data_IF_415630228236
#
_entry.id   IF_415630228236
#
_cell.length_a   1.000
_cell.length_b   1.000
_cell.length_c   1.000
_cell.angle_alpha   90.00
_cell.angle_beta   90.00
_cell.angle_gamma   90.00
#
_symmetry.space_group_name_H-M   'P 1'
#
loop_
_entity.id
_entity.type
_entity.pdbx_description
1 polymer ?
#
# COMPACT_ATOMS: atom_id res chain seq x y z
N UNK A 1 36.93 28.61 10.99
CA UNK A 1 36.34 28.14 11.59
C UNK A 1 34.94 28.32 10.99
N UNK A 2 34.85 27.04 10.12
CA UNK A 2 33.66 26.54 9.50
C UNK A 2 33.48 25.20 10.19
N UNK A 3 31.81 25.31 10.67
CA UNK A 3 31.23 23.87 11.39
C UNK A 3 31.21 22.82 10.14
N UNK A 4 31.31 21.84 10.87
CA UNK A 4 31.09 20.61 10.01
C UNK A 4 29.61 20.69 9.78
N UNK A 5 29.98 20.61 8.08
CA UNK A 5 28.63 20.63 7.56
C UNK A 5 27.87 19.14 7.61
N UNK A 6 26.61 19.54 7.89
CA UNK A 6 26.21 17.82 8.40
C UNK A 6 26.42 16.87 7.75
N UNK A 7 26.98 15.68 7.95
CA UNK A 7 26.95 14.79 7.93
C UNK A 7 25.82 13.80 7.04
N UNK A 8 25.64 12.93 5.82
CA UNK A 8 24.60 12.69 5.57
C UNK A 8 23.41 12.60 6.21
N UNK A 9 22.29 13.06 5.81
CA UNK A 9 21.28 13.27 6.17
C UNK A 9 20.89 12.01 5.73
N UNK A 10 20.29 10.96 6.44
CA UNK A 10 19.72 9.60 6.99
C UNK A 10 18.13 9.96 6.11
N UNK A 11 18.06 9.28 4.71
CA UNK A 11 16.35 9.52 5.02
C UNK A 11 15.87 9.30 5.57
N UNK A 12 14.83 10.28 6.52
CA UNK A 12 13.93 10.64 7.30
C UNK A 12 12.96 9.35 6.79
N UNK A 13 13.40 7.88 7.06
CA UNK A 13 12.00 6.73 7.11
C UNK A 13 11.83 6.61 7.87
N UNK A 14 10.57 5.83 8.18
CA UNK A 14 9.40 5.54 9.02
C UNK A 14 9.22 4.22 8.60
N UNK A 15 9.19 3.54 9.85
CA UNK A 15 8.39 1.92 9.35
C UNK A 15 6.61 1.97 8.74
N UNK A 16 6.45 1.03 8.08
CA UNK A 16 5.17 1.03 7.63
C UNK A 16 4.23 1.34 8.75
N UNK A 17 4.34 0.40 9.87
CA UNK A 17 3.52 0.27 11.04
C UNK A 17 3.96 1.29 12.21
N UNK A 18 4.54 2.41 12.06
CA UNK A 18 4.55 3.23 12.74
C UNK A 18 3.74 4.50 11.73
N UNK A 19 3.89 4.41 10.94
CA UNK A 19 3.52 5.70 9.91
C UNK A 19 2.09 5.34 10.01
N UNK A 20 1.15 4.06 9.47
CA UNK A 20 -0.31 3.46 10.37
C UNK A 20 -0.71 3.80 11.59
N UNK A 21 -0.08 3.85 12.17
CA UNK A 21 -0.13 4.31 13.23
C UNK A 21 -0.40 5.71 13.78
N UNK A 22 0.41 6.43 13.02
CA UNK A 22 0.43 8.01 12.98
C UNK A 22 -1.07 8.25 12.18
N UNK A 23 -1.42 7.29 10.95
CA UNK A 23 -2.05 7.94 10.26
C UNK A 23 -3.11 7.52 11.14
N UNK A 24 -3.73 6.49 11.75
CA UNK A 24 -4.78 6.00 12.47
C UNK A 24 -5.61 7.04 13.52
N UNK A 25 -4.46 8.34 14.52
CA UNK A 25 -4.26 8.75 14.90
C UNK A 25 -5.76 10.13 14.89
N UNK A 26 -4.91 10.69 14.04
CA UNK A 26 -5.66 12.03 13.69
C UNK A 26 -5.45 12.94 12.62
N UNK A 27 -5.27 11.96 11.24
CA UNK A 27 -5.29 12.80 9.85
C UNK A 27 -6.34 12.86 9.12
N UNK A 28 -6.01 13.76 8.42
CA UNK A 28 -6.98 13.66 7.25
C UNK A 28 -7.65 12.73 6.40
N UNK A 29 -6.69 11.92 6.48
CA UNK A 29 -6.81 10.59 5.58
C UNK A 29 -7.92 9.41 6.19
N UNK A 30 -7.80 10.07 7.85
CA UNK A 30 -8.73 9.09 8.54
C UNK A 30 -10.09 9.57 8.44
N UNK A 31 -10.08 10.65 8.63
CA UNK A 31 -11.41 11.62 8.46
C UNK A 31 -12.12 11.13 6.94
N UNK A 32 -11.31 11.69 6.25
CA UNK A 32 -11.62 11.14 4.75
C UNK A 32 -12.25 9.54 4.20
N UNK A 33 -11.27 8.77 4.52
CA UNK A 33 -11.55 7.11 5.26
C UNK A 33 -13.28 7.13 5.82
N UNK A 34 -13.19 7.48 6.96
CA UNK A 34 -14.09 7.39 7.82
C UNK A 34 -15.75 8.31 7.02
N UNK A 35 -15.89 9.29 6.41
CA UNK A 35 -16.65 9.80 5.91
C UNK A 35 -17.19 9.10 4.92
N UNK A 36 -15.81 8.31 4.09
CA UNK A 36 -16.59 7.61 2.75
C UNK A 36 -17.06 6.02 3.36
N UNK A 37 -16.91 5.65 4.67
CA UNK A 37 -17.50 4.47 5.05
C UNK A 37 -18.75 4.60 5.66
N UNK A 38 -19.25 6.08 6.18
CA UNK A 38 -20.14 6.48 6.45
C UNK A 38 -21.25 6.72 5.36
N UNK A 39 -21.09 6.97 3.94
CA UNK A 39 -21.52 7.49 2.49
C UNK A 39 -21.85 6.04 1.79
N UNK A 40 -20.36 5.52 1.96
CA UNK A 40 -21.20 3.97 1.49
C UNK A 40 -21.59 3.07 2.40
N UNK A 41 -21.69 2.86 3.46
CA UNK A 41 -22.93 2.43 4.88
C UNK A 41 -24.34 2.82 4.51
N UNK A 42 -24.70 3.98 3.99
CA UNK A 42 -26.21 4.56 3.89
C UNK A 42 -26.51 3.76 2.83
N UNK A 43 -25.60 3.57 1.73
CA UNK A 43 -26.28 3.24 0.14
C UNK A 43 -26.13 1.75 0.13
N UNK A 44 -25.07 0.79 0.71
CA UNK A 44 -24.97 -0.76 0.95
C UNK A 44 -24.77 -1.02 2.34
N UNK A 45 -26.38 -1.12 2.97
CA UNK A 45 -26.63 -1.34 4.24
C UNK A 45 -25.70 -2.49 4.90
N UNK A 46 -25.75 -3.75 4.01
CA UNK A 46 -24.72 -4.74 4.20
C UNK A 46 -23.19 -4.85 4.67
N UNK A 47 -22.54 -3.39 4.56
CA UNK A 47 -21.57 -3.10 4.69
C UNK A 47 -21.03 -2.55 6.33
N UNK A 48 -22.12 -2.20 7.02
CA UNK A 48 -22.08 -1.78 7.77
C UNK A 48 -21.73 -3.18 8.87
N UNK A 49 -22.00 -4.73 8.53
CA UNK A 49 -21.89 -5.90 9.03
C UNK A 49 -20.51 -6.31 8.99
N UNK A 50 -19.53 -4.96 8.73
CA UNK A 50 -17.89 -4.98 8.75
C UNK A 50 -17.49 -4.87 10.20
N UNK A 51 -18.32 -4.00 10.53
CA UNK A 51 -18.06 -3.95 12.35
C UNK A 51 -18.49 -5.53 13.21
N UNK A 52 -18.79 -5.76 13.15
CA UNK A 52 -19.44 -7.04 13.40
C UNK A 52 -18.82 -8.10 13.11
N UNK A 53 -17.90 -8.51 11.64
CA UNK A 53 -17.34 -9.40 11.16
C UNK A 53 -15.95 -10.09 11.88
N UNK A 54 -16.01 -11.09 12.53
CA UNK A 54 -14.74 -11.23 13.82
C UNK A 54 -13.07 -11.42 12.68
N UNK A 55 -12.04 -10.99 12.85
CA UNK A 55 -10.57 -11.51 12.58
C UNK A 55 -9.93 -12.04 13.32
N UNK A 56 -9.04 -12.36 12.54
CA UNK A 56 -7.83 -13.54 13.95
C UNK A 56 -6.33 -13.45 13.62
N UNK A 57 -5.91 -12.69 15.00
CA UNK A 57 -3.76 -12.34 14.94
C UNK A 57 -2.90 -13.17 13.78
N UNK A 58 -3.07 -14.53 13.57
CA UNK A 58 -2.11 -15.23 13.10
C UNK A 58 -2.37 -14.31 11.41
N UNK A 59 -3.23 -13.82 10.99
CA UNK A 59 -3.35 -13.32 9.53
C UNK A 59 -3.83 -11.80 9.73
N UNK A 60 -4.64 -11.49 10.89
CA UNK A 60 -5.23 -9.93 10.94
C UNK A 60 -5.56 -9.38 12.55
N UNK A 61 -4.50 -8.54 12.55
CA UNK A 61 -4.15 -8.20 14.43
C UNK A 61 -4.46 -7.38 13.96
N UNK A 62 -4.71 -6.00 12.92
CA UNK A 62 -5.13 -4.97 12.68
C UNK A 62 -6.01 -4.15 13.80
N UNK A 63 -7.12 -5.27 14.17
CA UNK A 63 -8.19 -5.23 14.86
C UNK A 63 -8.99 -6.69 15.09
N UNK A 64 -10.27 -6.17 15.62
CA UNK A 64 -11.13 -7.44 16.24
C UNK A 64 -12.23 -7.69 14.80
N UNK A 65 -12.47 -7.00 14.18
CA UNK A 65 -13.46 -7.15 13.58
C UNK A 65 -13.11 -6.50 11.79
N UNK A 66 -13.47 -6.98 10.77
CA UNK A 66 -13.04 -6.46 9.34
C UNK A 66 -13.26 -5.12 9.12
N UNK A 67 -13.75 -4.48 9.77
CA UNK A 67 -14.13 -2.59 10.01
C UNK A 67 -12.45 -1.82 9.75
N UNK A 68 -11.76 -2.61 10.49
CA UNK A 68 -10.47 -1.88 10.77
C UNK A 68 -9.57 -2.32 10.33
N UNK A 69 -9.60 -3.30 9.03
CA UNK A 69 -8.55 -3.83 8.31
C UNK A 69 -9.19 -2.79 6.44
N UNK A 70 -10.80 -2.45 6.79
CA UNK A 70 -11.26 -1.81 5.54
C UNK A 70 -10.59 -0.19 5.89
N UNK A 71 -10.91 0.18 7.03
CA UNK A 71 -10.56 1.43 7.63
C UNK A 71 -8.71 1.86 6.98
N UNK A 72 -8.10 1.22 7.31
CA UNK A 72 -6.45 1.12 7.17
C UNK A 72 -6.30 1.42 5.38
N UNK A 73 -7.19 0.15 4.91
CA UNK A 73 -6.82 0.59 3.58
C UNK A 73 -7.41 1.74 2.89
N UNK A 74 -8.20 1.90 3.11
CA UNK A 74 -9.08 3.67 2.65
C UNK A 74 -7.79 5.17 3.53
N UNK A 75 -7.43 4.49 4.86
CA UNK A 75 -6.46 5.75 5.32
C UNK A 75 -5.21 6.08 4.22
N UNK A 76 -4.56 4.67 3.73
CA UNK A 76 -3.90 4.34 2.81
C UNK A 76 -3.67 5.25 1.88
N UNK A 77 -5.22 4.73 0.71
CA UNK A 77 -5.64 5.51 -0.31
C UNK A 77 -5.24 6.31 -0.20
N UNK A 78 -6.61 7.46 0.48
CA UNK A 78 -6.77 8.79 0.31
C UNK A 78 -5.38 9.43 1.10
N UNK A 79 -4.05 9.00 1.87
CA UNK A 79 -2.93 9.54 2.23
C UNK A 79 -1.86 9.54 0.68
N UNK A 80 -1.93 8.45 -0.40
CA UNK A 80 -1.43 8.27 -1.29
C UNK A 80 -1.75 9.38 -1.81
N UNK A 81 -3.58 8.98 -2.24
CA UNK A 81 -4.58 10.02 -3.41
C UNK A 81 -3.90 11.54 -2.86
N UNK A 82 -3.71 12.02 -2.14
CA UNK A 82 -3.60 13.42 -1.15
C UNK A 82 -2.26 13.93 -1.99
N UNK A 83 -1.51 13.10 -1.84
CA UNK A 83 0.19 13.45 -2.25
C UNK A 83 0.91 13.71 -1.00
N UNK A 84 0.14 13.58 -0.25
CA UNK A 84 0.39 13.57 1.88
C UNK A 84 1.95 13.25 2.20
N UNK A 85 1.76 11.95 1.67
CA UNK A 85 3.26 11.35 1.56
C UNK A 85 3.67 10.48 0.42
N UNK A 86 4.57 9.73 0.57
CA UNK A 86 5.32 8.87 -0.74
C UNK A 86 5.79 7.65 -0.04
N UNK A 87 5.59 6.38 -0.95
CA UNK A 87 5.86 5.26 -0.38
C UNK A 87 7.02 4.94 -0.29
N UNK A 88 7.96 5.33 -0.71
CA UNK A 88 9.15 5.56 -0.63
C UNK A 88 10.33 6.29 0.48
N UNK A 89 9.33 6.86 1.10
CA UNK A 89 9.66 7.53 2.48
C UNK A 89 9.57 5.97 3.88
N UNK A 90 9.16 5.18 3.69
CA UNK A 90 9.18 4.18 3.92
C UNK A 90 10.11 3.06 4.34
N UNK A 91 10.76 2.72 5.68
CA UNK A 91 11.94 1.97 5.50
C UNK A 91 11.83 0.20 4.58
N UNK A 92 10.72 -0.27 5.21
CA UNK A 92 10.33 -1.60 4.24
C UNK A 92 10.77 -1.29 2.25
N UNK A 93 10.35 -0.02 2.17
CA UNK A 93 10.16 0.15 0.80
C UNK A 93 11.81 0.62 0.25
N UNK A 94 12.26 1.54 0.88
CA UNK A 94 13.54 2.49 0.79
C UNK A 94 14.67 1.45 0.74
N UNK A 95 14.68 0.41 1.47
CA UNK A 95 15.30 -0.61 1.58
C UNK A 95 15.74 -1.60 0.30
N UNK A 96 14.72 -1.43 -0.40
CA UNK A 96 14.60 -2.37 -1.38
C UNK A 96 14.73 -1.42 -3.06
N UNK A 97 16.06 -1.31 -3.38
CA UNK A 97 16.50 -0.54 -4.20
C UNK A 97 16.36 -0.91 -6.06
N UNK A 98 15.85 -2.10 -5.90
CA UNK A 98 15.72 -2.74 -7.19
C UNK A 98 14.37 -2.53 -7.88
N UNK A 99 13.70 -2.59 -6.78
CA UNK A 99 12.25 -1.95 -7.07
C UNK A 99 11.45 -0.67 -7.12
N UNK A 100 12.71 0.29 -6.83
CA UNK A 100 12.12 1.65 -6.56
C UNK A 100 11.13 2.18 -7.63
N UNK A 101 11.61 1.73 -9.03
CA UNK A 101 10.73 2.45 -10.23
C UNK A 101 9.41 2.13 -10.08
N UNK A 102 9.14 0.93 -9.61
CA UNK A 102 7.70 -0.10 -9.58
C UNK A 102 6.92 0.98 -8.11
N UNK A 103 7.53 1.01 -7.43
CA UNK A 103 7.10 1.72 -5.75
C UNK A 103 6.79 3.31 -6.55
N UNK A 104 7.57 3.88 -7.22
CA UNK A 104 6.97 5.24 -7.81
C UNK A 104 5.39 4.80 -8.58
N UNK A 105 5.81 3.91 -9.69
CA UNK A 105 4.84 3.71 -10.30
C UNK A 105 3.58 3.33 -9.72
N UNK A 106 3.45 2.48 -8.95
CA UNK A 106 2.17 2.16 -7.93
C UNK A 106 1.35 3.01 -7.83
N UNK A 107 1.92 4.29 -7.13
CA UNK A 107 1.71 5.50 -6.37
C UNK A 107 0.90 6.26 -7.57
N UNK A 108 1.19 6.08 -8.44
CA UNK A 108 1.00 6.98 -9.69
C UNK A 108 -0.48 6.24 -10.03
N UNK A 109 -0.75 4.20 -10.49
CA UNK A 109 -1.85 3.89 -10.76
C UNK A 109 -2.83 4.38 -9.59
N UNK A 110 -2.27 4.21 -8.24
CA UNK A 110 -3.44 3.90 -6.86
C UNK A 110 -4.19 5.82 -7.18
N UNK A 111 -3.46 6.40 -7.69
CA UNK A 111 -3.88 8.02 -7.75
C UNK A 111 -5.09 7.82 -8.97
N UNK A 112 -4.42 7.76 -9.91
CA UNK A 112 -4.70 7.08 -11.51
C UNK A 112 -6.46 6.61 -11.44
N UNK A 113 -6.54 4.88 -10.67
CA UNK A 113 -7.41 4.55 -9.89
C UNK A 113 -8.33 4.50 -9.01
N UNK A 114 -8.05 5.58 -8.63
CA UNK A 114 -8.42 5.62 -7.10
C UNK A 114 -9.88 5.29 -6.71
N UNK A 115 -10.96 5.50 -7.64
CA UNK A 115 -12.38 5.43 -8.16
C UNK A 115 -12.53 3.68 -7.48
N UNK A 116 -11.95 3.36 -8.61
CA UNK A 116 -11.74 1.38 -8.54
C UNK A 116 -11.55 1.05 -7.54
N UNK A 117 -10.65 1.38 -6.91
CA UNK A 117 -9.54 1.07 -5.75
C UNK A 117 -10.42 1.19 -4.52
N UNK A 118 -11.29 2.06 -4.19
CA UNK A 118 -12.12 2.86 -3.13
C UNK A 118 -13.09 1.94 -3.38
N UNK A 119 -13.81 1.10 -4.32
CA UNK A 119 -15.15 0.26 -4.77
C UNK A 119 -14.48 -1.07 -4.48
N UNK A 120 -13.23 -1.84 -4.96
CA UNK A 120 -12.62 -2.56 -4.45
C UNK A 120 -12.14 -2.77 -2.77
N UNK A 121 -11.84 -1.97 -2.08
CA UNK A 121 -11.40 -1.64 -0.90
C UNK A 121 -13.06 -2.38 0.15
N UNK A 122 -14.33 -1.61 -0.41
CA UNK A 122 -15.42 -1.88 0.55
C UNK A 122 -15.88 -3.52 -0.32
N UNK A 123 -15.79 -3.96 -1.26
CA UNK A 123 -16.31 -4.95 -1.89
C UNK A 123 -15.92 -6.38 -1.66
N UNK A 124 -14.15 -6.25 -1.52
CA UNK A 124 -13.50 -7.38 -2.02
C UNK A 124 -13.54 -8.91 -0.65
N UNK A 125 -14.09 -8.33 -0.13
CA UNK A 125 -14.39 -9.00 1.45
C UNK A 125 -15.86 -9.36 2.03
N UNK A 126 -16.78 -8.59 0.86
CA UNK A 126 -18.18 -8.56 1.09
C UNK A 126 -18.99 -10.03 1.46
N UNK A 127 -18.57 -11.11 1.05
CA UNK A 127 -18.77 -12.31 0.80
C UNK A 127 -18.31 -13.29 2.06
N UNK A 128 -17.56 -12.66 2.88
CA UNK A 128 -16.75 -12.91 4.17
C UNK A 128 -17.80 -13.25 5.40
N UNK A 129 -18.75 -12.86 5.47
CA UNK A 129 -20.38 -12.77 5.88
C UNK A 129 -20.96 -14.08 5.93
N UNK A 130 -20.96 -14.64 4.67
CA UNK A 130 -21.75 -16.20 4.63
C UNK A 130 -20.61 -17.20 4.64
N UNK A 131 -19.25 -17.29 4.41
CA UNK A 131 -18.46 -17.97 4.44
C UNK A 131 -17.49 -18.29 5.78
N UNK A 132 -18.17 -17.47 6.78
CA UNK A 132 -17.25 -17.93 8.10
C UNK A 132 -17.29 -18.93 8.58
N UNK A 133 -16.11 -19.41 9.24
CA UNK A 133 -16.15 -20.81 9.82
C UNK A 133 -15.16 -20.52 11.10
N UNK A 134 -15.19 -20.78 12.33
CA UNK A 134 -14.34 -21.20 13.55
C UNK A 134 -13.65 -21.95 13.46
N UNK A 135 -12.57 -21.80 14.47
CA UNK A 135 -11.84 -23.28 14.59
C UNK A 135 -10.73 -22.77 15.51
N UNK A 136 -10.95 -23.55 16.83
CA UNK A 136 -10.15 -23.72 18.22
C UNK A 136 -9.64 -24.96 18.42
N UNK A 137 -7.71 -24.73 18.85
CA UNK A 137 -7.92 -26.13 19.10
C UNK A 137 -8.26 -26.59 20.59
N UNK A 138 -8.45 -28.10 20.39
CA UNK A 138 -8.42 -28.78 21.63
C UNK A 138 -7.97 -28.48 22.91
N UNK A 139 -8.60 -28.40 23.87
CA UNK A 139 -8.60 -27.73 25.26
C UNK A 139 -7.89 -26.65 25.22
N UNK A 140 -8.42 -25.77 24.59
CA UNK A 140 -8.56 -24.36 24.49
C UNK A 140 -9.32 -23.95 24.56
N UNK A 141 -9.56 -22.22 25.70
CA UNK A 141 -11.02 -21.79 26.07
C UNK A 141 -11.72 -21.56 24.80
N UNK A 142 -11.46 -21.02 23.47
CA UNK A 142 -12.26 -21.08 22.78
C UNK A 142 -13.07 -22.20 22.13
N UNK A 143 -12.14 -23.56 22.22
CA UNK A 143 -13.26 -24.73 22.10
C UNK A 143 -14.10 -24.84 23.27
N UNK A 144 -14.03 -24.56 24.67
CA UNK A 144 -14.78 -24.92 25.63
C UNK A 144 -16.01 -23.59 25.03
N UNK A 145 -15.69 -22.63 24.84
CA UNK A 145 -16.60 -21.47 24.04
C UNK A 145 -17.68 -22.16 22.76
N UNK A 146 -17.00 -23.34 22.31
CA UNK A 146 -17.68 -24.00 21.44
C UNK A 146 -17.09 -24.02 20.08
N UNK A 147 -16.15 -23.15 19.39
CA UNK A 147 -15.38 -22.65 18.77
C UNK A 147 -14.32 -23.55 17.86
N UNK A 148 -15.02 -25.09 17.56
CA UNK A 148 -14.45 -26.44 17.54
C UNK A 148 -14.81 -26.19 15.89
N UNK A 149 -14.14 -26.89 14.94
CA UNK A 149 -14.11 -27.35 13.16
C UNK A 149 -15.75 -27.89 13.23
N UNK A 150 -16.44 -29.26 14.35
CA UNK A 150 -17.30 -29.44 14.48
C UNK A 150 -18.54 -29.23 15.03
N UNK A 151 -18.37 -27.72 15.13
CA UNK A 151 -19.56 -27.27 16.15
C UNK A 151 -21.16 -27.43 15.68
N UNK A 152 -21.84 -28.10 15.88
CA UNK A 152 -23.67 -27.43 16.21
C UNK A 152 -24.32 -27.03 16.56
N UNK A 153 -23.47 -25.56 17.25
CA UNK A 153 -23.79 -24.44 17.50
C UNK A 153 -23.85 -23.64 16.25
N UNK A 154 -25.73 -22.96 15.75
CA UNK A 154 -25.49 -21.79 15.04
C UNK A 154 -24.39 -20.77 14.72
N UNK A 155 -23.87 -20.61 13.49
CA UNK A 155 -22.99 -19.79 13.20
C UNK A 155 -23.13 -18.21 13.62
N UNK A 156 -24.46 -17.92 13.54
CA UNK A 156 -24.77 -16.39 14.41
C UNK A 156 -24.95 -16.40 15.80
N UNK A 157 -25.12 -17.23 16.51
CA UNK A 157 -24.65 -17.70 17.62
C UNK A 157 -23.05 -17.74 18.37
N UNK A 158 -22.68 -18.05 17.47
CA UNK A 158 -20.93 -18.34 17.50
C UNK A 158 -20.08 -16.74 17.52
N UNK A 159 -20.98 -15.98 15.76
CA UNK A 159 -20.53 -14.41 16.01
C UNK A 159 -20.90 -13.79 16.97
N UNK A 160 -22.51 -13.91 17.91
CA UNK A 160 -22.70 -13.21 19.12
C UNK A 160 -22.11 -13.34 20.03
N UNK A 161 -21.36 -14.48 20.21
CA UNK A 161 -20.58 -15.01 21.04
C UNK A 161 -19.42 -14.75 21.00
N UNK A 162 -18.74 -14.60 19.61
CA UNK A 162 -17.11 -13.87 19.55
C UNK A 162 -17.22 -12.84 20.24
N UNK A 163 -18.40 -12.22 19.27
CA UNK A 163 -18.16 -10.33 19.73
C UNK A 163 -18.38 -9.74 21.43
N UNK A 164 -18.66 -10.60 22.18
CA UNK A 164 -19.30 -10.96 23.30
C UNK A 164 -18.18 -10.89 24.02
N UNK A 165 -17.42 -11.91 23.94
CA UNK A 165 -16.14 -12.51 24.49
C UNK A 165 -15.15 -11.17 24.45
N UNK A 166 -15.10 -10.98 23.06
CA UNK A 166 -14.29 -9.29 22.62
C UNK A 166 -14.59 -8.10 23.32
N UNK A 167 -15.68 -8.20 23.60
CA UNK A 167 -16.37 -6.81 24.24
C UNK A 167 -16.15 -6.83 25.97
N UNK A 168 -16.16 -7.98 26.59
CA UNK A 168 -15.69 -8.57 27.93
C UNK A 168 -14.12 -7.94 28.08
N UNK A 169 -13.23 -8.63 27.35
CA UNK A 169 -11.96 -8.14 27.23
C UNK A 169 -11.56 -6.95 26.93
N UNK A 170 -12.14 -6.18 26.23
CA UNK A 170 -11.93 -4.96 26.02
C UNK A 170 -12.38 -3.98 27.12
N UNK A 171 -13.04 -4.17 28.10
CA UNK A 171 -13.45 -3.86 29.58
C UNK A 171 -12.89 -3.85 30.15
N UNK A 172 -12.21 -5.00 30.32
CA UNK A 172 -11.19 -5.91 31.35
C UNK A 172 -9.95 -4.89 31.35
N UNK A 173 -9.46 -4.56 30.09
CA UNK A 173 -7.74 -4.01 29.58
C UNK A 173 -7.53 -3.01 29.37
N UNK A 174 -8.40 -1.73 28.62
CA UNK A 174 -8.77 -0.70 28.22
C UNK A 174 -7.36 -0.15 27.33
N UNK A 175 -7.43 -1.33 26.48
CA UNK A 175 -6.63 -1.22 25.41
C UNK A 175 -6.68 -0.65 23.95
N UNK A 176 -5.96 -0.68 23.21
CA UNK A 176 -5.84 -0.05 21.92
C UNK A 176 -6.64 -1.51 20.65
N UNK A 177 -7.36 -1.14 19.91
CA UNK A 177 -7.64 -2.16 18.99
C UNK A 177 -7.06 -3.96 18.60
N UNK A 178 -5.32 -3.38 18.11
CA UNK A 178 -4.81 -4.16 17.86
C UNK A 178 -3.85 -5.42 18.99
N UNK A 179 -3.57 -4.35 20.15
CA UNK A 179 -3.42 -5.31 21.33
C UNK A 179 -4.48 -6.13 21.82
N UNK A 180 -5.82 -5.79 21.75
CA UNK A 180 -6.90 -6.04 21.97
C UNK A 180 -7.30 -7.43 21.10
N UNK A 181 -7.36 -7.49 20.04
CA UNK A 181 -7.11 -8.45 19.36
C UNK A 181 -5.53 -9.72 19.42
N UNK A 182 -4.75 -9.39 19.65
CA UNK A 182 -3.72 -10.20 20.14
C UNK A 182 -3.96 -11.09 21.44
N UNK A 183 -4.53 -10.42 22.55
CA UNK A 183 -4.96 -10.78 23.29
C UNK A 183 -6.11 -11.72 23.93
N UNK A 184 -6.67 -11.24 23.08
CA UNK A 184 -8.09 -12.10 22.40
C UNK A 184 -7.82 -13.30 22.17
N UNK A 185 -6.46 -13.66 21.13
CA UNK A 185 -6.05 -14.43 20.67
C UNK A 185 -5.51 -15.73 21.54
N UNK A 186 -4.34 -15.00 22.11
CA UNK A 186 -3.90 -15.65 23.09
C UNK A 186 -4.21 -16.40 24.42
N UNK A 187 -5.46 -15.72 24.56
CA UNK A 187 -6.87 -16.27 25.99
C UNK A 187 -7.41 -17.13 24.90
N UNK A 188 -8.05 -17.20 23.95
CA UNK A 188 -8.90 -18.44 23.61
C UNK A 188 -8.47 -18.85 22.17
N UNK A 189 -7.67 -18.59 21.21
CA UNK A 189 -7.38 -19.21 20.85
C UNK A 189 -8.10 -19.59 19.24
N UNK A 190 -9.18 -19.08 19.10
CA UNK A 190 -10.04 -18.69 18.25
C UNK A 190 -9.60 -18.30 16.85
N UNK A 191 -9.57 -19.25 15.91
CA UNK A 191 -9.18 -18.99 14.10
C UNK A 191 -10.49 -18.96 13.51
N UNK A 192 -10.43 -17.45 12.77
CA UNK A 192 -11.18 -17.11 11.90
C UNK A 192 -10.91 -17.54 10.58
N UNK A 193 -11.83 -18.02 9.78
CA UNK A 193 -11.51 -18.69 8.12
C UNK A 193 -12.50 -18.21 7.26
N UNK A 194 -12.48 -17.86 6.11
CA UNK A 194 -13.04 -17.50 5.02
C UNK A 194 -13.08 -18.16 4.03
N UNK A 195 -13.46 -19.20 3.39
CA UNK A 195 -13.58 -20.44 2.11
C UNK A 195 -14.08 -19.76 1.34
N UNK A 196 -13.60 -19.54 0.06
CA UNK A 196 -14.31 -18.84 -0.99
C UNK A 196 -14.82 -17.35 -1.04
N UNK A 197 -14.61 -17.30 0.01
CA UNK A 197 -15.69 -15.33 0.15
C UNK A 197 -15.32 -14.81 -0.97
N UNK A 198 -14.01 -14.63 -1.65
CA UNK A 198 -13.57 -13.36 -3.19
C UNK A 198 -14.55 -14.15 -4.15
N UNK A 199 -14.58 -15.39 -4.55
CA UNK A 199 -15.35 -15.94 -5.50
C UNK A 199 -17.06 -15.70 -5.34
N UNK A 200 -17.52 -15.91 -4.11
CA UNK A 200 -18.94 -15.15 -3.57
C UNK A 200 -19.04 -13.66 -3.76
N UNK A 201 -17.96 -12.64 -3.42
CA UNK A 201 -17.93 -11.48 -3.74
C UNK A 201 -18.08 -11.15 -4.68
N UNK A 202 -17.27 -11.71 -5.74
CA UNK A 202 -17.37 -11.62 -7.29
C UNK A 202 -18.89 -12.10 -7.93
N UNK A 203 -19.37 -13.20 -7.24
CA UNK A 203 -20.42 -13.63 -7.80
C UNK A 203 -22.07 -13.33 -8.05
N UNK A 204 -22.84 -13.33 -8.42
CA UNK A 204 -24.37 -12.76 -8.21
C UNK A 204 -24.83 -12.77 -7.08
N UNK A 205 -24.55 -13.33 -5.85
CA UNK A 205 -25.14 -12.69 -4.67
C UNK A 205 -25.22 -11.62 -4.44
N UNK A 206 -23.98 -10.66 -4.74
CA UNK A 206 -23.08 -9.63 -4.17
C UNK A 206 -23.73 -8.74 -5.43
N UNK A 207 -24.03 -8.70 -6.88
CA UNK A 207 -24.06 -8.37 -7.60
C UNK A 207 -24.88 -6.41 -7.34
N UNK A 208 -26.03 -6.71 -6.66
CA UNK A 208 -26.56 -5.64 -6.89
C UNK A 208 -25.51 -4.51 -5.90
N UNK A 209 -25.07 -4.71 -4.78
CA UNK A 209 -24.43 -4.18 -3.82
C UNK A 209 -23.31 -4.00 -4.73
N UNK A 210 -22.79 -4.76 -5.86
CA UNK A 210 -21.35 -3.88 -6.95
C UNK A 210 -21.85 -2.97 -7.51
N UNK A 211 -22.69 -3.22 -8.07
CA UNK A 211 -24.00 -2.23 -9.12
C UNK A 211 -23.82 -0.69 -8.00
N UNK A 212 -24.49 -0.78 -7.22
CA UNK A 212 -24.84 0.76 -6.36
C UNK A 212 -23.28 0.80 -5.90
N UNK A 213 -22.11 0.59 -5.90
CA UNK A 213 -20.91 1.01 -5.35
C UNK A 213 -20.47 0.99 -6.60
N UNK A 214 -20.63 0.79 -7.57
CA UNK A 214 -19.93 1.20 -8.94
C UNK A 214 -19.88 2.52 -9.17
N UNK A 215 -21.41 2.54 -8.88
CA UNK A 215 -22.68 3.68 -9.21
C UNK A 215 -22.03 5.13 -8.60
N UNK A 216 -22.29 4.69 -7.33
CA UNK A 216 -21.53 5.85 -6.52
C UNK A 216 -20.21 6.16 -6.45
N UNK A 217 -19.37 5.18 -7.12
CA UNK A 217 -17.74 6.04 -7.59
C UNK A 217 -17.57 5.84 -8.94
N UNK A 218 -19.11 5.87 -9.74
CA UNK A 218 -19.07 6.74 -11.00
C UNK A 218 -17.96 5.88 -12.02
N UNK A 219 -17.69 4.49 -11.55
CA UNK A 219 -17.16 3.64 -12.57
C UNK A 219 -18.62 3.15 -13.99
N UNK A 220 -17.08 3.22 -15.30
CA UNK A 220 -17.21 2.96 -16.53
C UNK A 220 -17.52 1.72 -16.43
N UNK A 221 -17.72 0.96 -17.53
CA UNK A 221 -18.15 -0.65 -17.70
C UNK A 221 -16.68 -1.45 -17.65
N UNK A 222 -15.68 -0.94 -18.10
CA UNK A 222 -14.38 -1.03 -18.44
C UNK A 222 -13.70 -1.48 -16.77
N UNK A 223 -14.09 -0.16 -15.64
CA UNK A 223 -13.56 -0.19 -14.46
C UNK A 223 -14.85 -1.57 -13.61
N UNK A 224 -16.17 -1.37 -14.15
CA UNK A 224 -16.72 -2.77 -13.20
C UNK A 224 -16.27 -3.78 -13.64
N UNK A 225 -16.03 -4.17 -14.86
CA UNK A 225 -15.42 -5.61 -15.00
C UNK A 225 -13.85 -6.02 -14.36
N UNK A 226 -13.08 -4.49 -14.34
CA UNK A 226 -12.02 -4.68 -13.64
C UNK A 226 -12.50 -5.12 -12.13
N UNK A 227 -13.00 -4.47 -11.62
CA UNK A 227 -13.40 -4.57 -10.30
C UNK A 227 -13.78 -6.04 -10.03
N UNK A 228 -14.30 -6.08 -10.22
CA UNK A 228 -15.13 -7.77 -10.42
C UNK A 228 -13.90 -8.91 -10.59
N UNK A 229 -13.31 -8.58 -11.51
CA UNK A 229 -11.53 -9.72 -11.07
C UNK A 229 -10.60 -9.34 -10.16
N UNK A 230 -10.47 -7.98 -9.99
CA UNK A 230 -9.73 -7.89 -8.70
C UNK A 230 -10.28 -8.42 -7.55
N UNK A 231 -11.63 -8.80 -6.94
CA UNK A 231 -12.49 -8.97 -6.34
C UNK A 231 -12.50 -10.75 -6.56
N UNK A 232 -12.28 -10.99 -7.54
CA UNK A 232 -12.09 -12.72 -7.75
C UNK A 232 -11.12 -13.28 -7.15
N UNK A 233 -10.32 -12.32 -7.58
CA UNK A 233 -8.56 -12.94 -7.64
C UNK A 233 -7.77 -12.50 -7.25
N UNK A 234 -7.87 -11.94 -5.86
CA UNK A 234 -6.98 -11.06 -4.92
C UNK A 234 -6.32 -12.15 -4.23
N UNK A 235 -7.34 -13.22 -3.43
CA UNK A 235 -6.97 -14.12 -3.12
C UNK A 235 -6.03 -14.86 -3.73
N UNK A 236 -6.24 -15.28 -5.22
CA UNK A 236 -5.40 -16.21 -5.68
C UNK A 236 -4.13 -15.47 -5.98
N UNK A 237 -3.90 -14.08 -5.79
CA UNK A 237 -2.72 -13.15 -5.79
C UNK A 237 -1.64 -13.39 -4.75
N UNK A 238 -2.65 -13.24 -3.76
CA UNK A 238 -1.89 -13.30 -2.20
C UNK A 238 -1.17 -15.18 -1.92
N UNK A 239 -1.88 -16.28 -2.15
CA UNK A 239 -2.05 -17.30 -2.31
C UNK A 239 -0.84 -17.67 -3.60
N UNK A 240 -0.48 -17.35 -4.57
CA UNK A 240 0.61 -17.16 -5.90
C UNK A 240 1.78 -16.93 -5.43
N UNK A 241 1.75 -15.79 -4.55
CA UNK A 241 2.80 -14.74 -4.45
C UNK A 241 3.45 -15.08 -3.24
N UNK A 242 2.67 -15.23 -1.96
CA UNK A 242 3.42 -15.42 -0.71
C UNK A 242 4.66 -16.63 -0.33
N UNK A 243 5.02 -17.32 -1.35
CA UNK A 243 6.17 -18.05 -0.77
C UNK A 243 6.99 -18.20 -1.84
N UNK A 244 6.91 -17.10 -2.67
CA UNK A 244 8.09 -16.61 -3.40
C UNK A 244 7.47 -16.62 -5.20
N UNK A 245 8.98 -15.89 -5.68
CA UNK A 245 8.40 -15.72 -7.72
C UNK A 245 7.94 -16.99 -7.99
N UNK A 246 6.77 -15.96 -8.78
CA UNK A 246 6.24 -17.11 -9.92
C UNK A 246 5.57 -16.59 -11.08
N UNK A 247 6.95 -16.58 -11.76
CA UNK A 247 6.53 -16.12 -13.27
C UNK A 247 5.30 -16.41 -14.05
N UNK A 248 5.27 -17.80 -13.95
CA UNK A 248 4.11 -18.47 -14.61
C UNK A 248 2.85 -18.17 -14.13
N UNK A 249 2.94 -17.64 -12.84
CA UNK A 249 1.44 -17.10 -12.40
C UNK A 249 1.06 -16.08 -13.01
N UNK A 250 1.82 -15.03 -13.50
CA UNK A 250 1.46 -13.79 -13.98
C UNK A 250 0.70 -14.07 -15.76
N UNK A 251 1.11 -15.21 -16.34
CA UNK A 251 0.57 -15.40 -17.27
C UNK A 251 -1.01 -16.37 -17.15
N UNK A 252 -1.18 -16.94 -15.80
CA UNK A 252 -2.21 -17.48 -15.13
C UNK A 252 -3.42 -16.07 -15.28
N UNK A 253 -2.68 -14.68 -14.87
CA UNK A 253 -3.63 -13.84 -14.44
C UNK A 253 -3.92 -12.80 -15.45
N UNK A 254 -2.95 -12.68 -16.41
CA UNK A 254 -2.94 -12.17 -17.66
C UNK A 254 -4.62 -13.08 -18.82
N UNK A 255 -4.29 -14.02 -18.70
CA UNK A 255 -5.16 -15.23 -19.23
C UNK A 255 -6.61 -14.88 -18.87
N UNK A 256 -6.98 -14.40 -17.13
CA UNK A 256 -8.01 -14.18 -16.74
C UNK A 256 -8.52 -12.58 -17.12
N UNK A 257 -7.93 -11.86 -17.50
CA UNK A 257 -7.79 -10.65 -17.79
C UNK A 257 -8.59 -10.92 -19.45
N UNK A 258 -7.58 -11.63 -20.01
CA UNK A 258 -7.96 -11.67 -21.61
C UNK A 258 -9.58 -12.65 -21.36
N UNK A 259 -9.46 -13.43 -20.80
CA UNK A 259 -11.18 -13.89 -20.79
C UNK A 259 -12.10 -12.90 -20.92
N UNK A 260 -11.96 -11.50 -20.05
CA UNK A 260 -12.79 -10.89 -19.86
C UNK A 260 -12.61 -9.60 -20.90
N UNK A 261 -11.84 -9.48 -21.68
CA UNK A 261 -11.76 -8.12 -22.74
C UNK A 261 -11.00 -7.32 -21.58
N UNK A 262 -10.39 -7.73 -20.94
CA UNK A 262 -9.54 -6.17 -20.13
C UNK A 262 -8.25 -6.34 -20.98
N UNK A 263 -7.04 -4.85 -20.96
CA UNK A 263 -6.31 -5.33 -21.17
C UNK A 263 -5.44 -6.23 -20.41
N UNK A 264 -4.50 -6.66 -20.14
CA UNK A 264 -3.80 -7.63 -19.60
C UNK A 264 -2.86 -6.68 -18.86
N UNK A 265 -2.32 -5.71 -19.27
CA UNK A 265 -1.43 -4.92 -18.79
C UNK A 265 -2.34 -4.15 -17.28
N UNK A 266 -3.40 -3.20 -17.56
CA UNK A 266 -3.88 -2.42 -16.75
C UNK A 266 -4.19 -3.25 -15.84
N UNK A 267 -4.86 -4.58 -16.18
CA UNK A 267 -5.13 -5.33 -14.96
C UNK A 267 -4.22 -5.79 -13.61
N UNK A 268 -3.00 -6.15 -14.68
CA UNK A 268 -1.48 -6.81 -13.86
C UNK A 268 -1.41 -4.97 -12.47
N UNK A 269 -1.90 -3.46 -13.46
CA UNK A 269 -1.64 -2.75 -12.82
C UNK A 269 -2.01 -1.91 -11.38
N UNK A 270 -3.52 -2.47 -11.48
CA UNK A 270 -4.35 -2.49 -10.52
C UNK A 270 -4.68 -3.13 -9.61
N UNK A 271 -4.25 -4.75 -10.52
CA UNK A 271 -4.44 -5.78 -9.17
C UNK A 271 -3.06 -5.72 -8.36
N UNK A 272 -1.69 -4.95 -8.43
CA UNK A 272 -0.73 -5.13 -7.57
C UNK A 272 -1.07 -3.96 -6.97
N UNK A 273 -1.60 -2.71 -7.08
CA UNK A 273 -2.36 -1.78 -5.89
C UNK A 273 -3.16 -2.20 -5.73
N UNK A 274 -4.19 -3.34 -5.82
CA UNK A 274 -4.85 -3.65 -5.07
C UNK A 274 -4.58 -4.83 -3.77
N UNK A 275 -3.25 -5.44 -4.33
CA UNK A 275 -2.36 -6.46 -3.19
C UNK A 275 -1.47 -5.22 -2.23
N UNK A 276 -0.92 -4.39 -2.44
CA UNK A 276 -0.25 -3.74 -1.95
C UNK A 276 -1.31 -2.93 -1.28
N UNK A 277 -2.71 -2.12 -1.20
CA UNK A 277 -3.14 -2.22 0.27
C UNK A 277 -4.10 -2.79 0.97
N UNK A 278 -4.23 -4.42 0.68
CA UNK A 278 -4.52 -5.33 1.12
C UNK A 278 -3.88 -6.07 2.08
N UNK A 279 -2.52 -6.65 1.56
CA UNK A 279 -1.54 -7.18 2.11
C UNK A 279 -1.06 -6.18 3.64
N UNK A 280 -0.16 -5.19 2.69
CA UNK A 280 0.65 -4.18 3.13
C UNK A 280 -0.07 -3.19 3.68
N UNK A 281 -0.52 -2.25 3.50
CA UNK A 281 -2.02 -1.31 4.48
C UNK A 281 -2.76 -2.00 4.96
N UNK A 282 -3.57 -2.85 4.44
CA UNK A 282 -4.83 -3.32 5.18
C UNK A 282 -4.85 -4.00 6.48
N UNK A 283 -3.25 -5.10 6.64
CA UNK A 283 -3.46 -6.38 7.06
C UNK A 283 -2.19 -6.39 8.00
N UNK A 284 -2.09 -6.58 9.51
CA UNK A 284 -0.71 -6.91 10.10
C UNK A 284 -1.44 -8.53 10.61
N UNK A 285 0.23 -9.01 10.72
CA UNK A 285 0.40 -9.90 11.39
C UNK A 285 0.69 -10.29 12.37
N UNK A 286 0.38 -11.17 13.10
CA UNK A 286 1.07 -11.38 14.41
C UNK A 286 1.72 -13.43 14.54
N UNK A 287 2.83 -12.94 15.12
CA UNK A 287 3.41 -14.09 15.08
C UNK A 287 4.57 -13.86 15.67
N UNK A 288 5.00 -14.77 16.83
CA UNK A 288 5.86 -15.10 17.94
C UNK A 288 6.43 -13.72 18.47
N UNK A 289 4.94 -13.43 19.27
CA UNK A 289 4.90 -12.14 19.95
C UNK A 289 5.23 -10.34 19.23
N UNK A 290 5.69 -10.94 17.74
CA UNK A 290 6.04 -9.38 16.89
C UNK A 290 5.19 -9.38 15.96
N UNK A 291 4.92 -8.05 15.64
CA UNK A 291 3.70 -7.41 14.47
C UNK A 291 4.39 -7.04 13.53
N UNK A 292 4.07 -7.68 11.97
CA UNK A 292 4.91 -7.46 10.77
C UNK A 292 3.60 -7.08 10.15
N UNK A 293 3.88 -6.41 8.83
CA UNK A 293 3.14 -6.03 7.16
C UNK A 293 3.78 -7.46 7.06
N UNK A 294 2.74 -7.58 5.82
CA UNK A 294 3.65 -8.91 4.67
C UNK A 294 3.02 -8.56 3.47
N UNK A 295 4.48 -8.39 3.49
CA UNK A 295 5.36 -7.77 2.01
C UNK A 295 5.18 -8.69 0.96
N UNK A 296 5.50 -9.73 1.25
CA UNK A 296 6.39 -11.07 0.18
C UNK A 296 5.20 -11.28 -0.80
N UNK A 297 3.77 -11.14 -0.83
CA UNK A 297 2.91 -11.63 -1.71
C UNK A 297 3.03 -10.33 -2.66
N UNK A 298 3.28 -8.86 -2.29
CA UNK A 298 3.21 -8.11 -3.11
C UNK A 298 4.52 -7.57 -3.92
N UNK A 299 5.77 -7.93 -3.09
CA UNK A 299 7.26 -7.79 -3.66
C UNK A 299 7.35 -8.90 -4.68
N UNK A 300 6.57 -10.19 -4.04
CA UNK A 300 6.99 -11.53 -5.20
C UNK A 300 6.30 -11.26 -6.41
N UNK A 301 5.11 -10.98 -6.58
CA UNK A 301 4.24 -10.62 -7.65
C UNK A 301 5.07 -9.81 -8.31
N UNK A 302 5.46 -8.18 -7.83
CA UNK A 302 6.44 -7.23 -8.67
C UNK A 302 7.58 -7.84 -9.43
N UNK A 303 8.02 -8.84 -8.47
CA UNK A 303 9.46 -9.54 -9.44
C UNK A 303 8.78 -11.05 -10.24
N UNK A 304 7.99 -11.47 -9.91
CA UNK A 304 7.07 -12.19 -10.99
C UNK A 304 7.26 -11.45 -12.09
N UNK A 305 6.75 -10.64 -12.25
CA UNK A 305 5.84 -9.31 -13.33
C UNK A 305 7.14 -9.19 -14.13
N UNK A 306 7.89 -8.39 -13.82
CA UNK A 306 9.42 -8.64 -13.96
C UNK A 306 9.97 -9.59 -15.25
N UNK A 307 9.70 -10.73 -14.81
CA UNK A 307 10.09 -12.11 -15.49
C UNK A 307 9.41 -12.31 -16.56
N UNK A 308 8.23 -12.37 -16.13
CA UNK A 308 7.32 -12.70 -17.37
C UNK A 308 6.79 -11.83 -17.85
N UNK A 309 6.98 -10.40 -17.92
CA UNK A 309 6.48 -9.56 -18.62
C UNK A 309 7.84 -7.98 -18.61
N UNK A 310 8.49 -8.47 -18.90
CA UNK A 310 10.14 -7.22 -18.99
C UNK A 310 9.70 -6.23 -19.68
N UNK A 311 8.79 -5.84 -20.69
CA UNK A 311 8.57 -4.67 -21.05
C UNK A 311 7.59 -4.13 -20.26
N UNK A 312 7.05 -4.48 -19.44
CA UNK A 312 6.32 -3.41 -18.41
C UNK A 312 7.56 -3.07 -17.11
N UNK A 313 8.07 -3.83 -17.17
CA UNK A 313 9.15 -3.21 -15.89
C UNK A 313 9.94 -2.02 -16.79
N UNK A 314 10.61 -2.31 -18.28
CA UNK A 314 11.55 -1.70 -18.35
C UNK A 314 10.38 -0.20 -19.01
N UNK A 315 9.26 0.02 -19.09
CA UNK A 315 8.36 1.11 -19.28
C UNK A 315 8.33 2.03 -18.16
N UNK A 316 8.35 1.52 -16.68
CA UNK A 316 7.82 1.92 -15.53
C UNK A 316 9.41 2.49 -15.43
N UNK A 317 10.21 1.84 -15.62
CA UNK A 317 12.12 2.56 -15.45
C UNK A 317 12.18 3.79 -16.09
N UNK A 318 11.43 3.70 -17.85
CA UNK A 318 11.80 4.54 -18.22
C UNK A 318 10.79 5.87 -18.07
N UNK A 319 9.81 5.90 -17.44
CA UNK A 319 8.73 6.80 -16.83
C UNK A 319 9.52 7.31 -15.95
N UNK A 320 10.13 6.42 -14.62
CA UNK A 320 10.43 6.88 -13.50
C UNK A 320 11.65 7.83 -13.57
N UNK A 321 13.16 7.95 -14.48
CA UNK A 321 14.18 8.29 -15.01
C UNK A 321 13.39 9.65 -15.63
N UNK A 322 12.37 9.31 -16.53
CA UNK A 322 11.69 10.88 -17.30
C UNK A 322 11.54 11.57 -15.84
N UNK A 323 10.86 11.17 -14.83
CA UNK A 323 10.06 11.89 -13.62
C UNK A 323 11.63 12.26 -12.71
N UNK A 324 12.28 11.61 -12.62
CA UNK A 324 13.41 12.18 -11.85
C UNK A 324 14.80 12.96 -12.52
N UNK A 325 14.52 13.38 -14.03
CA UNK A 325 15.14 14.23 -14.56
C UNK A 325 14.18 15.08 -14.90
N UNK A 326 12.87 14.99 -14.58
CA UNK A 326 11.89 16.71 -14.69
C UNK A 326 12.23 17.14 -13.43
N UNK A 327 11.83 16.23 -12.26
CA UNK A 327 12.24 16.96 -11.21
C UNK A 327 13.31 17.28 -10.76
N UNK A 328 14.50 17.53 -11.21
CA UNK A 328 16.05 17.90 -11.05
C UNK A 328 15.97 18.71 -11.95
N UNK A 329 15.45 18.60 -13.10
CA UNK A 329 15.40 20.48 -14.40
C UNK A 329 14.91 21.36 -13.37
N UNK A 330 13.52 21.13 -12.43
CA UNK A 330 12.44 22.20 -11.66
C UNK A 330 13.53 22.44 -10.53
N UNK A 331 14.04 21.57 -10.05
CA UNK A 331 14.78 21.97 -8.31
C UNK A 331 15.73 22.63 -8.85
N UNK A 332 16.56 22.71 -10.45
CA UNK A 332 17.67 23.52 -10.87
C UNK A 332 17.31 24.90 -11.43
N UNK A 333 16.02 24.74 -11.74
CA UNK A 333 15.29 26.26 -12.19
C UNK A 333 15.08 27.01 -11.08
N UNK A 334 14.03 26.15 -9.70
CA UNK A 334 13.54 27.45 -8.93
C UNK A 334 14.98 27.43 -8.01
N UNK A 335 16.03 26.77 -8.21
CA UNK A 335 17.32 27.59 -7.27
C UNK A 335 17.88 28.81 -8.36
N UNK A 336 17.70 29.11 -9.44
CA UNK A 336 18.14 29.87 -10.47
C UNK A 336 19.29 29.30 -11.27
N UNK A 337 19.53 28.15 -11.16
CA UNK A 337 20.83 27.05 -11.84
C UNK A 337 20.25 26.93 -13.44
N UNK A 338 19.71 27.33 -14.16
CA UNK A 338 19.56 27.14 -15.48
C UNK A 338 20.96 26.73 -16.40
N UNK A 339 20.92 25.41 -16.38
CA UNK A 339 22.16 24.47 -17.00
C UNK A 339 22.96 25.37 -18.54
N UNK A 340 22.00 26.24 -18.69
CA UNK A 340 22.33 27.34 -19.90
C UNK A 340 23.62 28.27 -19.25
N UNK A 341 22.74 28.90 -18.03
CA UNK A 341 23.30 29.86 -17.92
C UNK A 341 24.69 29.65 -17.04
N UNK A 342 24.55 28.16 -16.38
CA UNK A 342 25.83 27.69 -15.81
C UNK A 342 26.35 27.78 -16.52
N UNK A 343 26.98 27.26 -17.56
CA UNK A 343 28.17 27.19 -18.75
C UNK A 343 28.44 28.39 -19.60
N UNK A 344 27.47 29.65 -19.27
CA UNK A 344 28.00 30.94 -19.25
C UNK A 344 28.78 31.10 -18.35
N UNK A 345 28.18 31.05 -17.63
CA UNK A 345 29.04 31.71 -16.01
C UNK A 345 30.35 31.08 -15.91
N UNK A 346 30.35 30.02 -16.14
CA UNK A 346 31.31 29.17 -15.76
C UNK A 346 32.41 29.61 -17.38
N UNK A 347 32.25 29.89 -18.41
CA UNK A 347 33.07 29.98 -19.65
C UNK A 347 33.26 28.63 -20.07
N UNK A 348 32.44 27.75 -20.14
CA UNK A 348 32.85 26.65 -20.51
C UNK A 348 32.14 26.51 -22.41
N UNK A 349 33.00 26.21 -22.71
CA UNK A 349 32.77 25.87 -24.40
C UNK A 349 31.83 24.41 -24.38
N UNK A 350 30.77 24.50 -25.44
CA UNK A 350 30.20 23.25 -25.92
C UNK A 350 31.28 22.10 -26.23
N UNK A 351 31.15 20.61 -25.19
CA UNK A 351 32.04 19.70 -25.46
C UNK A 351 32.07 18.77 -24.12
N UNK A 352 32.67 17.64 -23.78
CA UNK A 352 32.95 16.80 -23.08
C UNK A 352 32.63 17.37 -21.75
N UNK A 353 33.57 18.20 -21.07
CA UNK A 353 33.60 18.79 -19.73
C UNK A 353 32.49 19.46 -19.40
N UNK A 354 30.86 19.63 -20.35
CA UNK A 354 29.80 19.88 -20.18
C UNK A 354 29.35 18.90 -19.45
N UNK A 355 29.14 18.03 -19.62
CA UNK A 355 29.29 16.64 -18.89
C UNK A 355 29.87 16.01 -17.97
N UNK A 356 30.94 16.48 -18.18
CA UNK A 356 31.64 16.56 -16.31
C UNK A 356 31.31 16.98 -15.62
N UNK A 357 30.84 18.29 -15.34
CA UNK A 357 30.25 19.60 -14.68
C UNK A 357 28.88 19.07 -14.51
N UNK A 358 27.94 19.17 -15.76
CA UNK A 358 26.86 18.35 -15.24
C UNK A 358 26.34 17.15 -14.35
N UNK A 359 26.89 16.57 -14.42
CA UNK A 359 27.03 15.09 -13.34
C UNK A 359 27.81 15.57 -12.04
N UNK A 360 29.31 16.69 -12.06
CA UNK A 360 29.75 17.09 -10.41
C UNK A 360 28.04 17.92 -9.97
N UNK A 361 27.65 18.56 -11.11
CA UNK A 361 26.91 19.57 -10.02
C UNK A 361 25.85 18.71 -9.95
N UNK A 362 25.12 17.70 -10.62
CA UNK A 362 24.31 16.61 -9.85
C UNK A 362 24.36 15.70 -8.84
N UNK A 363 25.82 15.50 -8.65
CA UNK A 363 26.40 14.98 -7.47
C UNK A 363 26.83 15.33 -6.44
N UNK A 364 26.50 17.23 -6.38
CA UNK A 364 26.61 17.97 -5.23
C UNK A 364 25.07 18.20 -4.80
N UNK A 365 24.04 18.53 -5.75
CA UNK A 365 22.86 18.53 -5.85
C UNK A 365 22.59 17.27 -4.60
N UNK A 366 23.06 15.99 -5.18
CA UNK A 366 22.34 14.34 -4.95
C UNK A 366 23.35 14.40 -3.37
N UNK A 367 24.19 15.03 -3.05
CA UNK A 367 25.18 14.57 -1.63
C UNK A 367 26.03 13.59 -1.44
N UNK A 368 26.24 13.52 -2.85
CA UNK A 368 27.52 12.48 -3.23
C UNK A 368 28.53 12.96 -3.83
N UNK A 369 29.07 14.35 -3.51
CA UNK A 369 30.23 14.96 -3.79
C UNK A 369 29.82 16.01 -2.81
N UNK A 370 31.53 16.80 -2.27
CA UNK A 370 31.69 17.95 -1.57
C UNK A 370 31.08 19.22 -2.50
N UNK A 371 30.89 20.29 -2.12
CA UNK A 371 30.79 21.50 -3.19
C UNK A 371 32.48 22.14 -3.01
N UNK A 372 33.33 21.80 -2.10
CA UNK A 372 34.34 21.58 -2.47
C UNK A 372 35.41 21.53 -3.48
N UNK A 373 34.81 20.37 -3.82
CA UNK A 373 34.88 19.54 -5.37
C UNK A 373 34.52 20.10 -6.64
N UNK A 374 33.40 21.54 -6.70
CA UNK A 374 33.37 22.49 -7.10
C UNK A 374 34.14 23.24 -7.32
N UNK A 375 35.66 23.13 -8.41
CA UNK A 375 37.21 24.19 -8.14
C UNK A 375 36.43 25.65 -9.07
N UNK A 376 35.30 25.46 -9.21
CA UNK A 376 35.19 27.36 -9.18
C UNK A 376 34.70 28.27 -8.44
N UNK A 377 35.71 29.28 -8.76
CA UNK A 377 35.58 30.70 -7.97
C UNK A 377 34.46 31.66 -7.75
N UNK A 378 33.25 30.98 -8.25
CA UNK A 378 31.98 31.65 -8.16
C UNK A 378 31.11 31.34 -7.23
N UNK A 379 31.02 32.46 -6.06
CA UNK A 379 30.48 32.47 -4.70
C UNK A 379 29.16 32.14 -5.10
N UNK A 380 27.94 32.84 -5.88
CA UNK A 380 26.87 32.98 -6.61
C UNK A 380 26.70 31.21 -6.89
N UNK A 381 27.33 30.36 -7.72
CA UNK A 381 27.23 29.54 -8.13
C UNK A 381 27.29 28.54 -7.01
N UNK A 382 27.82 28.52 -6.14
CA UNK A 382 28.13 28.01 -4.94
C UNK A 382 26.86 28.07 -3.89
N UNK A 383 26.29 29.38 -3.74
CA UNK A 383 25.53 29.95 -2.49
C UNK A 383 24.09 29.06 -3.46
N UNK A 384 23.90 29.18 -5.12
CA UNK A 384 22.46 28.25 -5.58
C UNK A 384 22.97 26.78 -5.38
N UNK A 385 23.99 26.35 -5.61
CA UNK A 385 24.38 24.65 -5.20
C UNK A 385 23.52 24.03 -4.15
N UNK A 386 24.04 24.77 -3.14
CA UNK A 386 23.44 24.83 -1.74
C UNK A 386 22.04 24.65 -1.28
N UNK A 387 21.48 25.82 -1.91
CA UNK A 387 20.09 26.08 -2.18
C UNK A 387 19.03 24.92 -2.86
N UNK A 388 20.29 24.68 -4.31
CA UNK A 388 19.05 23.20 -4.75
C UNK A 388 19.60 22.21 -3.97
N UNK A 389 20.14 21.83 -3.33
CA UNK A 389 20.38 20.94 -2.40
C UNK A 389 19.50 20.92 -1.30
N UNK A 390 19.45 21.84 -0.87
CA UNK A 390 18.63 22.02 0.63
C UNK A 390 16.97 21.56 -0.24
N UNK A 391 16.30 22.46 -1.51
CA UNK A 391 15.07 22.33 -2.32
C UNK A 391 14.98 21.09 -2.81
N UNK A 392 16.19 20.19 -3.11
CA UNK A 392 16.21 18.56 -3.53
C UNK A 392 15.98 17.90 -2.52
N UNK A 393 16.21 17.90 -1.55
CA UNK A 393 16.10 17.06 -0.10
C UNK A 393 14.65 17.43 0.52
N UNK A 394 14.52 19.17 0.18
CA UNK A 394 12.99 19.49 0.80
C UNK A 394 12.16 18.67 0.08
N UNK A 395 12.18 18.70 -1.03
CA UNK A 395 11.21 18.32 -1.63
C UNK A 395 11.18 17.01 -2.49
N UNK A 396 11.92 16.18 -1.91
CA UNK A 396 11.97 14.52 -2.01
C UNK A 396 11.99 13.74 -0.81
N UNK A 397 11.83 14.49 0.73
CA UNK A 397 11.32 14.55 1.95
C UNK A 397 9.75 14.65 1.42
#
# INVERSE_FOLDING_TARGET
MWEDLPVKKEKNTVSVLDWLKEQMQDSMALRAARDSIYEVEAKVPVIALYRTLPQSPPWHSEGSVLMDHVERMLVALYAIAREDFSILSLDEFASIHDLEPDFYIIQDIIRENFATLSAFIFLHDIGKQDTIIFNAPKGSLGASEGFFKDSKIPKNVLLDTYLKLVKVLMAEKNTDAVKTSVLFYEKYQIRVHYPRHAQLSAGEKYKKERQIISDHFRLIDRDREMLQLMIRFHIDAIDFFKNGIQPEKIDVMLARAGKRFIDGDDFLDVLAAALLLDTVFGSIEYKNGEFAVNMDPFLNFLRSEQLAVPHRANNRRIRFNKKQKDFYKSVLQKAGLELNNLFSVLNIKPGPQRGDVALLVEKIIKNEADIKDFNFNNQDIKNKLLAARDLYFKERS
#
